data_IF_340570102038
#
_entry.id   IF_340570102038
#
_cell.length_a   1.000
_cell.length_b   1.000
_cell.length_c   1.000
_cell.angle_alpha   90.00
_cell.angle_beta   90.00
_cell.angle_gamma   90.00
#
_symmetry.space_group_name_H-M   'P 1'
#
loop_
_entity.id
_entity.type
_entity.pdbx_description
1 polymer ?
#
# COMPACT_ATOMS: atom_id res chain seq x y z
N UNK A 1 2.46 19.47 -9.42
CA UNK A 1 1.03 19.54 -9.20
C UNK A 1 0.00 18.43 -9.07
N UNK A 2 -0.43 17.97 -8.54
CA UNK A 2 -1.48 16.60 -9.02
C UNK A 2 -2.90 17.18 -9.47
N UNK A 3 -3.09 16.58 -10.02
CA UNK A 3 -4.50 16.21 -11.05
C UNK A 3 -5.37 16.63 -10.54
N UNK A 4 -6.18 17.32 -10.51
CA UNK A 4 -7.77 17.47 -10.03
C UNK A 4 -8.61 16.42 -9.36
N UNK A 5 -8.64 15.32 -10.48
CA UNK A 5 -9.41 13.79 -10.67
C UNK A 5 -8.23 13.25 -9.54
N UNK A 6 -7.10 13.26 -9.75
CA UNK A 6 -6.24 12.36 -8.65
C UNK A 6 -6.09 12.84 -7.59
N UNK A 7 -6.60 14.02 -7.34
CA UNK A 7 -6.86 14.80 -5.74
C UNK A 7 -8.00 14.03 -4.98
N UNK A 8 -9.16 14.28 -6.11
CA UNK A 8 -10.53 13.80 -5.91
C UNK A 8 -10.60 12.05 -4.98
N UNK A 9 -9.92 11.72 -6.12
CA UNK A 9 -9.74 10.13 -5.84
C UNK A 9 -8.57 9.50 -4.67
N UNK A 10 -7.96 10.69 -4.45
CA UNK A 10 -7.02 10.32 -3.13
C UNK A 10 -7.55 10.67 -1.94
N UNK A 11 -8.36 11.95 -2.48
CA UNK A 11 -9.48 11.89 -0.86
C UNK A 11 -10.71 11.04 -0.29
N UNK A 12 -10.91 10.48 -1.41
CA UNK A 12 -11.74 9.59 -1.58
C UNK A 12 -11.55 8.47 -0.94
N UNK A 13 -10.21 7.89 -1.33
CA UNK A 13 -9.36 6.65 -1.19
C UNK A 13 -9.10 6.56 0.74
N UNK A 14 -8.64 7.79 1.28
CA UNK A 14 -8.21 8.03 2.22
C UNK A 14 -9.84 8.05 3.39
N UNK A 15 -10.57 8.50 2.81
CA UNK A 15 -12.02 8.55 3.87
C UNK A 15 -12.60 7.04 3.85
N UNK A 16 -12.28 6.45 2.74
CA UNK A 16 -13.03 5.27 2.54
C UNK A 16 -12.25 4.08 3.49
N UNK A 17 -10.42 4.85 3.47
CA UNK A 17 -10.02 3.64 4.72
C UNK A 17 -10.31 4.23 5.89
N UNK A 18 -10.63 5.46 7.08
CA UNK A 18 -11.49 5.88 7.54
C UNK A 18 -12.36 5.58 7.93
N UNK A 19 -13.51 5.58 7.41
CA UNK A 19 -14.82 5.06 7.62
C UNK A 19 -14.79 3.83 8.00
N UNK A 20 -13.81 2.59 7.24
CA UNK A 20 -13.64 1.40 7.36
C UNK A 20 -13.46 0.90 8.64
N UNK A 21 -12.33 1.56 9.39
CA UNK A 21 -11.15 1.27 10.08
C UNK A 21 -11.76 2.08 11.32
N UNK A 22 -12.38 3.12 11.70
CA UNK A 22 -12.57 3.91 12.63
C UNK A 22 -13.35 3.57 13.64
N UNK A 23 -12.42 3.24 14.90
CA UNK A 23 -12.99 2.31 16.13
C UNK A 23 -11.98 1.24 16.11
N UNK A 24 -11.87 0.44 14.93
CA UNK A 24 -11.08 -0.77 15.22
C UNK A 24 -9.66 -0.52 15.77
N UNK A 25 -8.85 -1.95 16.29
CA UNK A 25 -7.46 -2.20 16.09
C UNK A 25 -7.22 -2.93 15.12
N UNK A 26 -6.43 -1.94 14.06
CA UNK A 26 -5.68 -2.20 12.80
C UNK A 26 -3.90 -2.88 13.24
N UNK A 27 -3.89 -3.97 12.79
CA UNK A 27 -2.51 -4.66 12.28
C UNK A 27 -1.62 -3.57 11.83
N UNK A 28 -0.25 -3.77 12.99
CA UNK A 28 1.32 -3.03 11.96
C UNK A 28 1.63 -4.25 10.69
N UNK A 29 1.93 -3.40 10.15
CA UNK A 29 2.68 -3.85 8.54
C UNK A 29 3.97 -4.49 8.46
N UNK A 30 4.11 -4.74 7.86
CA UNK A 30 5.78 -5.44 7.51
C UNK A 30 6.15 -6.09 6.43
N UNK A 31 6.98 -5.84 5.78
CA UNK A 31 7.67 -5.71 4.24
C UNK A 31 8.73 -6.72 4.49
N UNK A 32 9.12 -7.60 3.88
CA UNK A 32 10.17 -8.20 4.13
C UNK A 32 10.88 -9.09 2.94
N UNK A 33 12.21 -8.86 2.26
CA UNK A 33 12.82 -9.62 0.80
C UNK A 33 12.77 -11.16 1.28
N UNK A 34 12.11 -11.95 0.46
CA UNK A 34 12.09 -13.59 0.81
C UNK A 34 12.05 -14.02 -0.73
N UNK A 35 12.73 -15.44 -0.66
CA UNK A 35 12.93 -16.00 -1.92
C UNK A 35 11.68 -17.15 -1.70
N UNK A 36 10.64 -17.23 -2.74
CA UNK A 36 9.89 -18.13 -2.74
C UNK A 36 9.52 -19.03 -3.87
N UNK A 37 9.19 -20.26 -3.47
CA UNK A 37 9.04 -21.12 -4.24
C UNK A 37 7.71 -21.33 -4.37
N UNK A 38 6.97 -22.01 -5.51
CA UNK A 38 5.60 -22.29 -5.22
C UNK A 38 4.77 -21.38 -6.59
N UNK A 39 3.04 -21.70 -6.26
CA UNK A 39 2.03 -21.45 -7.09
C UNK A 39 2.17 -19.96 -6.36
N UNK A 40 1.86 -19.10 -7.19
CA UNK A 40 1.20 -17.41 -6.52
C UNK A 40 -0.19 -17.10 -7.74
N UNK A 41 -1.26 -16.58 -6.80
CA UNK A 41 -2.34 -15.93 -7.99
C UNK A 41 -2.63 -14.47 -7.40
N UNK A 42 -3.05 -13.63 -8.04
CA UNK A 42 -3.45 -12.37 -7.81
C UNK A 42 -4.62 -12.30 -6.73
N UNK A 43 -4.09 -11.37 -6.24
CA UNK A 43 -5.23 -10.68 -4.68
C UNK A 43 -6.22 -10.39 -5.05
N UNK A 44 -7.16 -10.66 -4.93
CA UNK A 44 -8.69 -10.37 -5.11
C UNK A 44 -9.16 -9.08 -4.53
N UNK A 45 -9.81 -8.16 -5.05
CA UNK A 45 -9.65 -6.80 -4.21
C UNK A 45 -8.49 -6.24 -4.02
N UNK A 46 -7.39 -6.46 -4.06
CA UNK A 46 -6.71 -5.49 -4.27
C UNK A 46 -6.86 -4.29 -4.96
N UNK A 47 -6.65 -2.97 -4.57
CA UNK A 47 -6.68 -1.55 -5.32
C UNK A 47 -5.67 -1.58 -6.80
N UNK A 48 -6.13 -0.90 -7.68
CA UNK A 48 -5.30 -0.72 -8.47
C UNK A 48 -4.45 0.65 -8.12
N UNK A 49 -3.00 0.57 -8.12
CA UNK A 49 -1.76 1.06 -7.30
C UNK A 49 -2.09 2.06 -8.01
N UNK A 50 -2.57 3.64 -6.62
CA UNK A 50 -3.13 4.72 -7.06
C UNK A 50 -1.82 5.61 -6.49
N UNK A 51 -1.62 5.99 -8.17
CA UNK A 51 0.01 7.01 -8.34
C UNK A 51 -0.48 8.50 -7.90
N UNK A 52 -0.61 8.08 -6.09
CA UNK A 52 -0.34 8.82 -5.84
C UNK A 52 0.67 9.88 -4.48
N UNK A 53 1.16 10.44 -5.33
CA UNK A 53 2.57 11.63 -4.33
C UNK A 53 3.70 10.18 -4.20
N UNK A 54 3.88 9.48 -5.36
CA UNK A 54 4.92 8.83 -5.79
C UNK A 54 5.16 7.55 -4.54
N UNK A 55 4.23 7.44 -3.46
CA UNK A 55 3.84 6.09 -2.20
C UNK A 55 3.04 4.95 -3.38
N UNK A 56 3.94 4.41 -3.71
CA UNK A 56 2.75 3.50 -4.82
C UNK A 56 3.71 2.35 -4.40
N UNK A 57 2.38 0.80 -4.49
CA UNK A 57 3.55 -0.44 -4.74
C UNK A 57 4.90 -1.00 -5.05
N UNK A 58 4.44 0.08 -6.44
CA UNK A 58 6.03 0.08 -7.22
C UNK A 58 7.07 0.71 -6.29
N UNK A 59 7.08 1.25 -5.93
CA UNK A 59 7.93 2.00 -5.24
C UNK A 59 8.03 1.49 -3.78
N UNK A 60 7.26 0.95 -3.01
CA UNK A 60 7.83 -0.06 -2.15
C UNK A 60 8.75 -1.31 -2.29
N UNK A 61 8.61 -1.95 -4.18
CA UNK A 61 9.19 -2.95 -4.32
C UNK A 61 10.96 -2.58 -4.88
N UNK A 62 10.87 -0.95 -5.36
CA UNK A 62 12.01 -0.47 -5.64
C UNK A 62 12.77 -0.12 -4.76
N UNK A 63 12.57 -0.06 -3.65
CA UNK A 63 13.09 0.54 -2.10
C UNK A 63 13.86 -0.67 -1.08
N UNK A 64 13.51 -1.81 -1.71
CA UNK A 64 13.81 -3.33 -1.28
C UNK A 64 14.52 -4.02 -2.86
N UNK A 65 15.16 -3.07 -3.82
CA UNK A 65 15.78 -3.46 -4.95
C UNK A 65 15.34 -4.90 -5.26
N UNK A 66 14.15 -4.74 -5.43
CA UNK A 66 13.11 -5.98 -6.15
C UNK A 66 12.89 -5.24 -7.12
N UNK A 67 13.76 -4.90 -8.14
CA UNK A 67 13.17 -4.33 -9.68
C UNK A 67 13.51 -5.30 -10.77
N UNK A 68 12.88 -5.40 -11.78
CA UNK A 68 12.59 -6.03 -12.82
C UNK A 68 11.93 -6.38 -13.73
N UNK A 69 11.72 -7.14 -14.70
CA UNK A 69 10.68 -7.46 -15.65
C UNK A 69 9.84 -7.92 -15.03
N UNK A 70 8.60 -8.06 -15.81
CA UNK A 70 7.23 -8.80 -15.12
C UNK A 70 7.83 -10.35 -14.95
N UNK A 71 7.57 -10.43 -13.41
CA UNK A 71 7.60 -12.19 -12.40
C UNK A 71 6.73 -12.97 -13.37
N UNK A 72 5.47 -12.63 -13.87
CA UNK A 72 4.58 -13.76 -14.40
C UNK A 72 5.01 -13.37 -16.16
N UNK A 73 5.08 -15.16 -16.33
CA UNK A 73 5.24 -15.51 -17.54
C UNK A 73 4.15 -16.49 -18.63
N UNK A 74 3.28 -16.33 -17.58
CA UNK A 74 1.46 -17.17 -17.86
C UNK A 74 0.55 -16.34 -17.26
N UNK A 75 -0.56 -16.12 -17.93
CA UNK A 75 -0.61 -16.54 -19.60
C UNK A 75 0.28 -15.41 -20.07
N UNK A 76 0.84 -16.43 -21.38
CA UNK A 76 1.87 -15.43 -22.28
C UNK A 76 0.95 -14.01 -22.60
N UNK A 77 1.60 -12.97 -22.55
CA UNK A 77 0.97 -11.66 -22.57
C UNK A 77 0.42 -11.51 -24.58
N UNK A 78 -0.69 -11.12 -24.41
CA UNK A 78 -1.41 -11.13 -26.48
C UNK A 78 -0.45 -10.63 -27.16
N UNK A 79 -0.14 -10.90 -28.06
CA UNK A 79 0.41 -10.64 -29.26
C UNK A 79 2.31 -10.55 -28.74
N UNK A 80 3.03 -11.31 -28.37
CA UNK A 80 4.01 -11.15 -28.25
C UNK A 80 4.95 -9.75 -27.76
N UNK A 81 3.87 -9.32 -27.26
CA UNK A 81 4.23 -8.31 -26.29
C UNK A 81 5.56 -8.99 -25.47
N UNK A 82 6.68 -7.52 -25.57
CA UNK A 82 7.91 -8.17 -24.42
C UNK A 82 7.53 -7.35 -23.25
N UNK A 83 8.13 -8.23 -21.64
CA UNK A 83 7.74 -7.56 -20.45
C UNK A 83 8.91 -6.88 -19.79
N UNK A 84 9.51 -5.95 -20.28
CA UNK A 84 10.44 -5.41 -20.32
C UNK A 84 10.78 -4.30 -19.61
N UNK A 85 9.54 -3.86 -18.83
CA UNK A 85 9.39 -3.02 -17.86
C UNK A 85 7.90 -3.62 -16.79
N UNK A 86 8.41 -3.73 -15.41
CA UNK A 86 7.05 -4.15 -14.43
C UNK A 86 6.57 -2.44 -14.38
N UNK A 87 5.40 -2.04 -14.50
CA UNK A 87 4.37 -0.96 -14.25
C UNK A 87 3.40 -0.71 -12.97
N UNK A 88 3.33 -2.31 -12.29
CA UNK A 88 2.96 -1.82 -10.79
C UNK A 88 3.39 -3.23 -10.32
N UNK A 89 3.58 -2.77 -8.62
CA UNK A 89 3.48 -3.75 -7.46
C UNK A 89 2.50 -4.72 -8.06
N UNK A 90 2.65 -5.91 -7.96
CA UNK A 90 1.45 -6.87 -8.23
C UNK A 90 0.98 -7.85 -6.98
N UNK A 91 -0.38 -7.67 -5.92
CA UNK A 91 -0.21 -8.73 -4.71
C UNK A 91 -0.80 -9.70 -5.29
N UNK A 92 0.36 -10.84 -4.98
CA UNK A 92 -0.57 -12.55 -4.98
C UNK A 92 -0.11 -12.83 -3.42
N UNK A 93 -1.07 -14.09 -3.65
CA UNK A 93 -1.36 -15.12 -2.73
C UNK A 93 -1.05 -16.66 -3.07
N UNK A 94 -0.43 -17.28 -2.28
CA UNK A 94 -0.69 -19.00 -2.52
C UNK A 94 -2.22 -19.32 -2.57
N UNK A 95 -3.60 -18.41 -2.07
CA UNK A 95 -4.62 -19.19 -2.52
C UNK A 95 -5.04 -19.16 -3.34
N UNK A 96 -5.36 -19.85 -4.23
CA UNK A 96 -6.24 -20.22 -5.64
C UNK A 96 -7.61 -19.23 -6.06
N UNK A 97 -8.26 -18.41 -5.07
CA UNK A 97 -9.27 -18.51 -4.42
C UNK A 97 -9.00 -16.25 -4.84
N UNK A 98 -7.19 -16.41 -4.36
CA UNK A 98 -6.99 -14.73 -4.54
C UNK A 98 -7.55 -14.29 -3.29
N UNK A 99 -7.95 -15.13 -2.10
CA UNK A 99 -8.20 -14.45 -0.55
C UNK A 99 -6.83 -14.23 -0.31
N UNK A 100 -6.82 -13.19 0.93
CA UNK A 100 -6.12 -12.53 1.87
C UNK A 100 -6.77 -12.30 3.37
N UNK A 101 -6.96 -13.39 4.35
CA UNK A 101 -7.21 -12.68 5.61
C UNK A 101 -7.00 -11.37 5.77
N UNK A 102 -7.47 -10.59 6.54
CA UNK A 102 -7.49 -9.34 6.67
C UNK A 102 -6.50 -9.52 8.10
N UNK A 103 -5.31 -8.68 8.23
CA UNK A 103 -3.86 -8.71 8.97
C UNK A 103 -2.84 -10.16 8.42
N UNK A 104 -3.32 -10.78 7.55
CA UNK A 104 -2.60 -11.75 6.87
C UNK A 104 -1.48 -11.43 6.12
N UNK A 105 -0.76 -12.77 5.31
CA UNK A 105 0.45 -12.59 4.30
C UNK A 105 0.07 -12.47 3.11
N UNK A 106 0.39 -11.69 2.45
CA UNK A 106 0.24 -11.47 0.95
C UNK A 106 1.87 -11.31 0.60
N UNK A 107 1.91 -11.55 -1.00
CA UNK A 107 3.43 -10.93 -1.34
C UNK A 107 2.88 -10.45 -2.39
N UNK A 108 3.95 -9.46 -2.64
CA UNK A 108 4.13 -8.42 -3.90
C UNK A 108 5.64 -8.03 -4.59
N UNK A 109 5.09 -8.73 -5.61
CA UNK A 109 6.07 -8.67 -6.90
C UNK A 109 6.27 -8.02 -7.91
N UNK A 110 7.21 -7.89 -9.21
CA UNK A 110 7.15 -7.41 -10.29
C UNK A 110 5.82 -7.28 -11.27
N UNK A 111 4.88 -7.03 -11.67
CA UNK A 111 3.85 -7.57 -12.78
C UNK A 111 3.42 -6.04 -13.54
N UNK A 112 3.49 -6.74 -14.82
CA UNK A 112 2.90 -5.52 -15.62
C UNK A 112 1.27 -5.59 -15.68
N UNK A 113 1.01 -4.09 -16.07
CA UNK A 113 -0.32 -4.16 -16.12
C UNK A 113 -1.16 -5.42 -16.91
N UNK A 114 -0.68 -6.17 -17.22
CA UNK A 114 -1.42 -7.06 -18.00
C UNK A 114 -1.99 -7.91 -17.14
N UNK A 115 -0.65 -8.97 -16.46
CA UNK A 115 -0.88 -9.79 -15.80
C UNK A 115 -1.31 -9.81 -14.24
N UNK A 116 -0.91 -7.91 -14.02
CA UNK A 116 -2.06 -7.44 -12.76
C UNK A 116 -3.49 -7.04 -12.99
N UNK A 117 -3.85 -7.48 -14.06
CA UNK A 117 -5.21 -7.29 -14.65
C UNK A 117 -6.41 -8.34 -14.00
N UNK A 118 -7.53 -7.87 -13.59
CA UNK A 118 -8.57 -8.52 -13.28
C UNK A 118 -9.26 -10.01 -13.69
N UNK A 119 -8.73 -9.63 -15.45
CA UNK A 119 -8.95 -10.74 -16.27
C UNK A 119 -7.93 -12.18 -15.92
N UNK A 120 -7.26 -12.14 -15.53
CA UNK A 120 -5.73 -12.95 -14.94
C UNK A 120 -5.98 -13.03 -13.50
N UNK A 121 -6.80 -12.89 -12.54
CA UNK A 121 -7.46 -12.81 -11.86
C UNK A 121 -8.10 -15.00 -11.52
N UNK A 122 -6.97 -16.04 -10.41
CA UNK A 122 -6.91 -16.87 -10.62
C UNK A 122 -6.28 -17.64 -11.29
N UNK A 123 -5.47 -16.88 -12.65
CA UNK A 123 -4.54 -17.64 -13.37
C UNK A 123 -2.67 -17.98 -12.33
N UNK A 124 -2.82 -19.29 -12.80
CA UNK A 124 -1.48 -19.16 -11.51
C UNK A 124 -0.27 -18.62 -12.38
N UNK A 125 0.62 -18.29 -11.29
CA UNK A 125 2.24 -17.87 -12.04
C UNK A 125 3.21 -19.03 -11.21
N UNK A 126 3.63 -19.35 -11.88
CA UNK A 126 4.79 -20.25 -10.84
C UNK A 126 6.05 -19.76 -10.83
N UNK A 127 6.55 -20.16 -9.56
CA UNK A 127 7.71 -19.40 -9.40
C UNK A 127 8.76 -20.25 -8.44
N UNK A 128 9.94 -20.20 -9.17
CA UNK A 128 11.40 -20.98 -8.39
C UNK A 128 12.78 -20.02 -8.22
N UNK A 129 12.59 -19.89 -6.83
CA UNK A 129 13.63 -19.34 -6.01
C UNK A 129 13.57 -17.81 -6.40
N UNK A 130 12.07 -17.47 -6.56
CA UNK A 130 11.87 -15.98 -6.93
C UNK A 130 12.02 -15.04 -6.00
N UNK A 131 12.57 -14.12 -5.83
CA UNK A 131 12.69 -12.81 -4.93
C UNK A 131 11.97 -11.77 -4.86
N UNK A 132 11.06 -11.78 -3.70
CA UNK A 132 9.87 -11.02 -3.63
C UNK A 132 9.60 -10.20 -2.43
N UNK A 133 9.05 -9.39 -1.84
CA UNK A 133 8.26 -8.83 -0.54
C UNK A 133 7.05 -9.69 0.03
N UNK A 134 7.20 -10.62 1.12
CA UNK A 134 6.22 -11.11 2.02
C UNK A 134 5.80 -9.91 2.64
N UNK A 135 4.25 -9.27 2.34
CA UNK A 135 3.98 -8.41 3.41
C UNK A 135 2.78 -8.98 4.32
N UNK A 136 2.90 -8.43 5.60
CA UNK A 136 2.21 -8.60 6.58
C UNK A 136 1.61 -7.72 7.32
N UNK A 137 -0.07 -8.16 8.23
CA UNK A 137 -0.63 -7.39 8.23
C UNK A 137 -1.31 -6.65 6.98
N UNK A 138 -1.61 -7.38 6.30
CA UNK A 138 -2.22 -6.79 4.96
C UNK A 138 -3.95 -6.48 5.12
N UNK A 139 -4.32 -5.46 4.34
CA UNK A 139 -6.08 -5.49 4.30
C UNK A 139 -6.56 -5.15 2.76
N UNK A 140 -7.68 -5.89 2.44
CA UNK A 140 -8.03 -6.16 1.19
C UNK A 140 -8.33 -4.01 0.85
N UNK A 141 -7.72 -3.74 -0.14
CA UNK A 141 -8.18 -2.64 -0.11
C UNK A 141 -7.45 -1.06 0.50
N UNK A 142 -6.55 -1.53 0.86
CA UNK A 142 -5.20 -1.12 1.55
C UNK A 142 -4.68 0.17 0.77
N UNK A 143 -4.25 1.16 0.92
CA UNK A 143 -3.33 2.29 0.48
C UNK A 143 -2.21 2.12 0.49
N UNK A 144 -0.65 1.78 -0.68
CA UNK A 144 0.65 1.65 0.06
C UNK A 144 1.09 2.83 0.91
N UNK A 145 0.66 4.22 1.24
CA UNK A 145 1.09 5.20 2.22
C UNK A 145 -0.02 4.75 3.52
N UNK A 146 -1.12 4.19 3.61
CA UNK A 146 -1.67 3.67 4.96
C UNK A 146 -0.95 1.83 5.65
N UNK A 147 -0.48 1.27 5.13
CA UNK A 147 0.65 0.57 4.55
C UNK A 147 1.36 0.84 5.26
N UNK A 148 2.80 1.50 4.15
CA UNK A 148 3.64 2.10 4.99
C UNK A 148 4.15 3.02 6.11
N UNK A 149 2.54 3.60 6.40
CA UNK A 149 2.63 4.21 7.96
C UNK A 149 2.36 3.50 8.72
N UNK A 150 1.89 1.98 8.78
CA UNK A 150 1.96 1.09 9.74
C UNK A 150 3.02 0.11 9.71
N UNK A 151 3.84 0.03 8.87
CA UNK A 151 4.82 -0.32 9.35
C UNK A 151 5.87 -0.22 10.28
N UNK A 152 6.37 -1.53 11.29
CA UNK A 152 6.86 -1.29 12.53
C UNK A 152 7.78 -0.48 12.67
N UNK A 153 7.04 0.67 13.03
CA UNK A 153 8.85 2.40 13.35
C UNK A 153 8.18 2.01 14.87
N UNK A 154 8.81 3.00 16.14
CA UNK A 154 8.85 3.47 17.15
C UNK A 154 7.85 4.01 17.51
N UNK A 155 7.46 4.75 16.32
CA UNK A 155 7.04 6.44 16.42
C UNK A 155 5.49 6.15 16.81
N UNK A 156 5.17 6.78 18.20
CA UNK A 156 3.57 6.48 18.60
C UNK A 156 2.75 7.12 17.55
N UNK A 157 2.95 7.83 16.49
CA UNK A 157 2.15 8.38 15.85
C UNK A 157 2.94 8.21 14.36
N UNK A 158 1.86 8.07 13.29
CA UNK A 158 2.00 8.06 11.81
C UNK A 158 0.81 8.37 10.95
N UNK A 159 1.13 10.24 10.34
CA UNK A 159 0.21 10.73 9.74
C UNK A 159 0.32 10.56 8.13
N UNK A 160 -0.77 10.25 8.05
CA UNK A 160 -0.77 10.10 6.42
C UNK A 160 -2.09 11.12 5.98
N UNK A 161 -1.45 12.04 4.80
CA UNK A 161 -1.86 13.20 4.55
C UNK A 161 -1.77 13.19 3.23
N UNK A 162 -2.45 14.07 2.37
CA UNK A 162 -2.43 14.47 0.68
C UNK A 162 -1.88 16.15 0.73
N UNK A 163 -0.74 16.37 0.00
CA UNK A 163 -0.37 17.40 -0.26
C UNK A 163 -0.44 17.65 -1.49
N UNK A 164 0.73 18.91 -2.52
CA UNK A 164 0.23 19.29 -3.84
C UNK A 164 1.16 18.09 -4.56
N UNK A 165 1.93 16.97 -3.98
CA UNK A 165 2.44 16.13 -5.01
C UNK A 165 1.90 14.48 -4.56
N UNK A 166 1.05 14.93 -3.50
CA UNK A 166 0.30 13.64 -3.53
C UNK A 166 -0.26 12.99 -2.09
N UNK A 167 -0.26 11.60 -1.92
CA UNK A 167 0.01 10.93 -0.28
C UNK A 167 1.13 10.85 -0.04
N UNK A 168 1.59 11.58 1.36
CA UNK A 168 2.54 11.34 1.93
C UNK A 168 2.15 10.78 3.52
N UNK A 169 3.47 10.24 4.08
CA UNK A 169 3.26 9.84 5.69
C UNK A 169 4.43 10.26 6.11
N UNK A 170 4.42 10.60 7.33
CA UNK A 170 5.36 11.18 8.69
C UNK A 170 5.05 10.27 9.68
N UNK A 171 5.90 9.88 10.70
CA UNK A 171 5.91 9.14 11.58
C UNK A 171 6.21 10.67 12.58
N UNK A 172 5.63 10.65 13.68
CA UNK A 172 5.18 11.83 14.53
C UNK A 172 5.61 11.28 15.98
N UNK A 173 6.32 12.39 17.10
CA UNK A 173 5.90 11.77 17.93
C UNK A 173 4.46 11.80 19.16
N UNK A 174 4.34 11.78 19.98
CA UNK A 174 3.03 11.44 21.06
C UNK A 174 2.76 13.61 21.79
N UNK A 175 3.37 14.28 20.93
CA UNK A 175 2.96 15.51 20.96
C UNK A 175 2.16 16.41 20.00
N UNK A 176 1.01 16.80 20.77
CA UNK A 176 -0.23 17.81 19.84
C UNK A 176 0.41 18.87 19.01
N UNK A 177 1.84 19.77 19.72
CA UNK A 177 2.77 20.16 18.44
C UNK A 177 3.55 19.74 17.17
N UNK A 178 3.32 17.91 17.22
CA UNK A 178 4.03 17.69 16.43
C UNK A 178 3.21 17.28 15.58
N UNK A 179 2.26 17.11 15.60
CA UNK A 179 0.86 16.63 14.72
C UNK A 179 0.59 18.58 13.67
N UNK A 180 0.14 19.00 14.65
CA UNK A 180 0.12 20.53 13.99
C UNK A 180 0.96 21.04 13.08
N UNK A 181 2.03 21.46 13.68
CA UNK A 181 3.15 21.55 12.93
C UNK A 181 3.23 20.80 11.52
N UNK A 182 3.10 19.29 11.62
CA UNK A 182 3.13 18.72 10.27
C UNK A 182 2.04 19.00 9.40
N UNK A 183 0.77 19.53 9.54
CA UNK A 183 -0.37 19.55 9.24
C UNK A 183 0.05 20.73 8.49
N UNK A 184 0.14 21.79 9.16
CA UNK A 184 0.67 23.04 8.63
C UNK A 184 1.77 23.28 7.47
N UNK A 185 2.75 22.45 7.82
CA UNK A 185 3.82 21.93 6.64
C UNK A 185 2.84 21.42 5.64
N UNK A 186 2.40 20.41 5.57
CA UNK A 186 1.37 19.45 4.63
C UNK A 186 0.26 20.59 3.73
N UNK A 187 0.12 21.73 4.38
CA UNK A 187 -1.19 22.71 3.38
C UNK A 187 -0.66 23.52 3.17
N UNK A 188 0.73 24.43 2.80
CA UNK A 188 1.31 24.86 1.56
C UNK A 188 0.71 25.86 0.88
N UNK A 189 0.07 27.04 1.78
CA UNK A 189 -0.76 27.52 0.88
C UNK A 189 -2.16 27.81 0.90
N UNK A 190 -2.37 26.41 1.14
CA UNK A 190 -4.27 26.52 1.52
C UNK A 190 -4.45 26.08 2.85
N UNK A 191 -6.03 25.38 3.14
CA UNK A 191 -6.39 24.97 4.15
C UNK A 191 -6.22 23.65 4.68
N UNK A 192 -6.59 22.98 6.14
CA UNK A 192 -6.02 21.68 6.36
C UNK A 192 -5.78 20.73 5.15
N UNK A 193 -4.61 20.04 4.55
CA UNK A 193 -4.92 18.43 4.07
C UNK A 193 -5.93 17.53 4.61
N UNK A 194 -6.14 16.80 3.51
CA UNK A 194 -7.18 15.69 3.81
C UNK A 194 -6.32 15.00 4.43
N UNK A 195 -6.31 14.13 5.60
CA UNK A 195 -5.49 13.27 6.61
C UNK A 195 -6.20 12.15 7.51
N UNK A 196 -5.37 11.11 7.97
CA UNK A 196 -5.72 10.33 8.88
C UNK A 196 -4.91 10.35 9.32
N UNK A 197 -4.80 10.33 11.10
CA UNK A 197 -3.59 9.91 12.00
C UNK A 197 -3.86 8.51 13.00
N UNK A 198 -3.00 7.76 12.67
CA UNK A 198 -2.81 6.74 13.15
C UNK A 198 -1.75 6.61 14.88
N UNK A 199 -2.52 5.97 15.58
CA UNK A 199 -2.09 6.06 17.00
C UNK A 199 -1.34 4.91 16.90
N UNK A 200 -0.29 4.43 17.56
CA UNK A 200 0.22 3.04 17.60
C UNK A 200 0.18 2.72 18.96
N UNK A 201 -0.58 1.35 19.12
CA UNK A 201 -1.32 0.54 20.48
C UNK A 201 0.28 -0.48 20.70
N UNK A 202 0.74 -0.70 22.00
CA UNK A 202 1.87 -1.80 22.19
C UNK A 202 3.35 -1.39 21.42
N UNK A 203 3.97 -2.73 21.27
CA UNK A 203 5.19 -2.84 21.32
C UNK A 203 5.48 -3.64 20.39
N UNK A 204 6.74 -3.54 19.23
CA UNK A 204 7.12 -4.90 18.25
C UNK A 204 6.31 -4.82 17.43
N UNK A 205 6.54 -6.11 16.56
CA UNK A 205 5.84 -6.78 15.59
C UNK A 205 4.24 -6.73 15.49
N UNK A 206 4.08 -7.10 16.95
CA UNK A 206 2.24 -7.06 17.68
C UNK A 206 1.92 -5.39 17.54
N UNK A 207 2.25 -4.66 17.64
CA UNK A 207 1.73 -3.16 17.55
C UNK A 207 0.66 -3.75 16.37
N UNK A 208 -0.87 -2.62 17.18
CA UNK A 208 -1.84 -1.88 16.38
C UNK A 208 -1.52 -0.61 16.39
N UNK A 209 -2.49 -0.28 15.65
CA UNK A 209 -3.25 1.09 15.34
C UNK A 209 -4.25 1.16 15.49
N UNK A 210 -4.99 2.65 16.06
CA UNK A 210 -6.23 3.07 16.22
C UNK A 210 -5.98 4.35 15.34
N UNK A 211 -7.10 4.75 14.53
CA UNK A 211 -7.42 6.05 13.56
C UNK A 211 -7.99 6.86 15.22
N UNK A 212 -6.56 8.03 15.26
CA UNK A 212 -7.20 8.95 16.61
C UNK A 212 -8.17 9.97 15.87
N UNK A 213 -7.66 10.27 14.99
CA UNK A 213 -8.22 11.57 14.00
C UNK A 213 -8.18 11.35 12.55
N UNK A 214 -9.33 12.05 11.77
CA UNK A 214 -9.52 11.83 10.33
C UNK A 214 -10.01 13.26 10.29
N UNK A 215 -9.77 13.63 9.01
CA UNK A 215 -10.10 15.09 8.67
C UNK A 215 -10.73 15.03 6.40
N UNK A 216 -10.84 15.45 6.16
CA UNK A 216 -11.22 15.12 4.44
C UNK A 216 -12.28 16.30 4.25
N UNK A 217 -11.62 17.37 3.37
CA UNK A 217 -11.80 18.77 3.09
C UNK A 217 -13.32 18.13 2.43
N UNK A 218 -14.19 19.36 2.24
CA UNK A 218 -15.14 18.95 1.63
C UNK A 218 -14.94 19.67 0.32
#
# INVERSE_FOLDING_TARGET
>A
MLAKKERVDAVASLKAFADRHSGLQIESTGATVVTYSGVLFNVKGSTPDPKIGGLTWKALLERYSVDGWCYADTPPAPGGSSHPDFSVGGHVTPNEDGSVPTGGTCYLMPLCYWHNGKANDGQPFEHSETRMLQLTGYMTGDLAATFIARMAGAAPLALVYLDETGLAFRSLADEPEAVDAALETAAAGGGKPAHVLLRRRGAGETATYTIDRAQFAD
#
